data_IF_266861713108
#
_entry.id   IF_266861713108
#
_cell.length_a   1.000
_cell.length_b   1.000
_cell.length_c   1.000
_cell.angle_alpha   90.00
_cell.angle_beta   90.00
_cell.angle_gamma   90.00
#
_symmetry.space_group_name_H-M   'P 1'
#
loop_
_entity.id
_entity.type
_entity.pdbx_description
1 polymer ?
#
# COMPACT_ATOMS: atom_id res chain seq x y z
N UNK A 1 -18.73 6.38 -12.81
CA UNK A 1 -17.76 5.49 -12.55
C UNK A 1 -17.67 4.96 -14.63
N UNK A 2 -18.81 4.22 -15.18
CA UNK A 2 -18.95 3.94 -16.61
C UNK A 2 -18.47 5.15 -17.47
N UNK A 3 -19.16 6.23 -17.12
CA UNK A 3 -19.37 7.47 -17.83
C UNK A 3 -17.99 8.07 -17.77
N UNK A 4 -17.48 8.68 -16.58
CA UNK A 4 -15.74 8.70 -16.36
C UNK A 4 -14.65 7.99 -16.76
N UNK A 5 -14.74 6.80 -16.85
CA UNK A 5 -13.84 5.39 -17.01
C UNK A 5 -13.99 5.75 -18.50
N UNK A 6 -14.86 6.41 -19.61
CA UNK A 6 -14.53 6.01 -20.20
C UNK A 6 -14.42 7.24 -21.12
N UNK A 7 -14.81 8.42 -20.93
CA UNK A 7 -14.37 10.02 -21.20
C UNK A 7 -12.58 10.44 -20.55
N UNK A 8 -12.28 9.27 -19.60
CA UNK A 8 -10.49 9.56 -19.67
C UNK A 8 -9.92 8.14 -20.21
N UNK A 9 -10.68 7.60 -21.14
CA UNK A 9 -10.00 6.76 -21.96
C UNK A 9 -9.04 5.89 -20.84
N UNK A 10 -9.91 5.39 -19.61
CA UNK A 10 -9.38 3.99 -19.06
C UNK A 10 -9.18 2.82 -19.88
N UNK A 11 -7.93 2.11 -19.86
CA UNK A 11 -7.67 0.96 -20.64
C UNK A 11 -8.00 -0.10 -19.47
N UNK A 12 -7.47 -0.35 -18.16
CA UNK A 12 -7.20 -1.20 -17.43
C UNK A 12 -8.00 -0.56 -15.96
N UNK A 13 -9.02 -1.24 -15.63
CA UNK A 13 -9.81 -1.37 -14.29
C UNK A 13 -9.30 -1.71 -13.63
N UNK A 14 -8.18 -1.51 -12.40
CA UNK A 14 -8.22 -2.68 -11.27
C UNK A 14 -8.49 -1.85 -9.73
N UNK A 15 -9.46 -2.66 -8.94
CA UNK A 15 -9.77 -2.52 -7.93
C UNK A 15 -10.02 -3.77 -7.30
N UNK A 16 -10.10 -3.87 -6.10
CA UNK A 16 -11.51 -4.76 -5.03
C UNK A 16 -12.01 -5.33 -5.62
N UNK A 17 -11.97 -7.19 -5.40
CA UNK A 17 -12.84 -8.19 -5.70
C UNK A 17 -14.71 -8.10 -5.13
N UNK A 18 -14.40 -7.18 -4.55
CA UNK A 18 -16.09 -6.62 -3.95
C UNK A 18 -16.69 -5.77 -4.87
N UNK A 19 -15.70 -5.71 -5.94
CA UNK A 19 -16.88 -5.01 -6.98
C UNK A 19 -17.22 -5.85 -8.08
N UNK A 20 -16.49 -7.11 -8.43
CA UNK A 20 -16.94 -7.84 -9.29
C UNK A 20 -17.90 -7.96 -9.64
N UNK A 21 -19.06 -7.78 -9.06
CA UNK A 21 -20.70 -8.18 -9.22
C UNK A 21 -20.94 -6.66 -10.07
N UNK A 22 -20.67 -5.91 -9.88
CA UNK A 22 -20.54 -4.77 -10.76
C UNK A 22 -19.99 -4.48 -12.20
N UNK A 23 -19.33 -5.67 -12.27
CA UNK A 23 -18.74 -5.48 -14.04
C UNK A 23 -19.57 -5.76 -14.91
N UNK A 24 -20.06 -6.69 -14.64
CA UNK A 24 -21.21 -7.33 -15.91
C UNK A 24 -22.18 -6.05 -16.56
N UNK A 25 -22.55 -5.36 -15.26
CA UNK A 25 -23.69 -4.65 -15.63
C UNK A 25 -22.74 -2.92 -16.59
N UNK A 26 -21.72 -3.03 -16.05
CA UNK A 26 -21.00 -2.11 -16.43
C UNK A 26 -20.59 -2.34 -17.99
N UNK A 27 -20.43 -3.64 -18.40
CA UNK A 27 -20.12 -4.00 -19.32
C UNK A 27 -20.82 -3.51 -19.93
N UNK A 28 -22.11 -3.91 -20.10
CA UNK A 28 -23.41 -3.94 -20.54
C UNK A 28 -23.85 -1.95 -20.68
N UNK A 29 -23.31 -1.09 -20.16
CA UNK A 29 -23.90 -0.23 -20.09
C UNK A 29 -22.74 0.25 -21.46
N UNK A 30 -21.47 -0.01 -20.83
CA UNK A 30 -20.47 0.10 -22.24
C UNK A 30 -20.85 0.00 -23.53
N UNK A 31 -21.29 -1.36 -23.39
CA UNK A 31 -21.41 -1.75 -24.98
C UNK A 31 -22.80 -1.36 -25.43
N UNK A 32 -23.94 -1.21 -24.65
CA UNK A 32 -25.11 -0.34 -25.11
C UNK A 32 -24.52 1.31 -25.74
N UNK A 33 -23.61 1.93 -25.16
CA UNK A 33 -23.08 3.29 -25.46
C UNK A 33 -21.91 3.33 -26.54
N UNK A 34 -21.88 1.78 -26.84
CA UNK A 34 -20.67 1.30 -28.08
C UNK A 34 -19.40 2.21 -27.89
N UNK A 35 -19.41 2.22 -26.56
CA UNK A 35 -17.75 2.59 -26.09
C UNK A 35 -16.85 1.02 -25.70
N UNK A 36 -15.63 1.24 -25.96
CA UNK A 36 -14.66 0.50 -25.80
C UNK A 36 -14.77 -0.30 -24.14
N UNK A 37 -14.55 -1.36 -24.04
CA UNK A 37 -14.91 -2.11 -22.60
C UNK A 37 -13.25 -2.11 -22.18
N UNK A 38 -13.29 -1.61 -21.18
CA UNK A 38 -11.36 -1.75 -20.67
C UNK A 38 -11.02 -3.21 -20.22
N UNK A 39 -9.87 -3.65 -19.97
CA UNK A 39 -9.44 -5.09 -19.35
C UNK A 39 -9.86 -4.61 -17.81
N UNK A 40 -10.59 -5.35 -16.94
CA UNK A 40 -10.70 -5.68 -15.54
C UNK A 40 -9.92 -6.52 -14.96
N UNK A 41 -9.30 -6.23 -13.70
CA UNK A 41 -8.24 -6.79 -12.28
C UNK A 41 -9.03 -6.80 -11.58
N UNK A 42 -9.72 -7.81 -10.85
CA UNK A 42 -10.16 -8.31 -9.03
C UNK A 42 -8.92 -8.34 -8.23
N UNK A 43 -8.17 -7.27 -7.83
CA UNK A 43 -7.53 -7.85 -6.43
C UNK A 43 -8.63 -8.69 -4.96
N UNK A 44 -7.48 -9.06 -4.69
CA UNK A 44 -8.05 -10.31 -3.33
C UNK A 44 -8.55 -9.29 -2.68
N UNK A 45 -9.19 -9.29 -1.94
CA UNK A 45 -9.51 -9.08 -0.14
C UNK A 45 -8.14 -9.43 0.56
N UNK A 46 -7.62 -8.15 0.82
CA UNK A 46 -6.99 -7.97 2.34
C UNK A 46 -7.92 -8.88 4.57
N UNK A 47 -7.56 -9.84 3.98
CA UNK A 47 -8.20 -10.37 5.33
C UNK A 47 -7.19 -10.09 6.98
N UNK A 48 -7.68 -9.88 8.03
CA UNK A 48 -7.31 -9.57 9.28
C UNK A 48 -6.82 -10.64 9.70
N UNK A 49 -6.23 -10.83 10.87
CA UNK A 49 -5.75 -11.92 11.32
C UNK A 49 -6.47 -12.83 11.76
N UNK A 50 -7.98 -12.37 12.35
CA UNK A 50 -8.82 -13.14 12.15
C UNK A 50 -9.59 -14.13 11.27
N UNK A 51 -8.77 -14.23 10.09
CA UNK A 51 -9.08 -14.39 8.68
C UNK A 51 -10.42 -13.82 8.17
N UNK A 52 -11.31 -12.51 8.82
CA UNK A 52 -12.29 -11.96 8.02
C UNK A 52 -11.55 -10.54 7.51
N UNK A 53 -12.68 -10.45 6.21
CA UNK A 53 -12.48 -9.26 5.58
C UNK A 53 -11.68 -8.03 6.69
N UNK A 54 -10.31 -7.63 6.37
CA UNK A 54 -10.20 -6.60 7.13
C UNK A 54 -10.85 -5.29 7.04
N UNK A 55 -11.23 -4.69 8.68
CA UNK A 55 -11.97 -3.35 8.26
C UNK A 55 -11.55 -2.83 9.61
N UNK A 56 -12.19 -1.61 9.76
CA UNK A 56 -12.28 -0.89 11.23
C UNK A 56 -12.72 -1.94 11.97
N UNK A 57 -13.42 -2.35 12.38
CA UNK A 57 -14.21 -3.38 13.73
C UNK A 57 -13.07 -4.43 13.59
N UNK A 58 -12.65 -4.71 12.56
CA UNK A 58 -11.17 -5.35 12.62
C UNK A 58 -9.83 -5.26 12.77
N UNK A 59 -9.60 -4.26 12.82
CA UNK A 59 -7.93 -3.91 13.49
C UNK A 59 -7.25 -2.87 11.47
N UNK A 60 -8.19 -2.83 10.63
CA UNK A 60 -8.32 -1.74 9.71
C UNK A 60 -7.97 -0.62 10.63
N UNK A 61 -6.47 0.43 10.14
CA UNK A 61 -6.27 1.62 10.73
C UNK A 61 -6.30 2.28 9.49
N UNK A 62 -6.52 3.56 9.93
CA UNK A 62 -6.01 4.87 8.63
C UNK A 62 -4.70 4.46 7.88
N UNK A 63 -4.70 4.98 7.09
CA UNK A 63 -2.56 5.20 6.28
C UNK A 63 -2.09 6.00 7.04
N UNK A 64 -3.05 6.88 7.88
CA UNK A 64 -2.17 8.15 8.49
C UNK A 64 -1.70 7.70 9.91
N UNK A 65 -2.37 6.45 10.55
CA UNK A 65 -2.26 5.77 11.48
C UNK A 65 -0.72 4.87 11.60
N UNK A 66 -0.25 4.36 10.77
CA UNK A 66 0.70 4.00 10.56
C UNK A 66 1.92 4.90 10.50
N UNK A 67 2.13 6.21 10.16
CA UNK A 67 2.48 7.52 9.97
C UNK A 67 2.68 7.69 11.02
N UNK A 68 1.83 7.69 11.97
CA UNK A 68 1.70 8.18 13.18
C UNK A 68 2.59 7.21 14.52
N UNK A 69 1.89 6.09 14.41
CA UNK A 69 2.81 4.88 14.40
C UNK A 69 4.63 4.79 14.18
N UNK A 70 4.69 5.37 13.05
CA UNK A 70 6.53 5.46 13.26
C UNK A 70 6.51 4.60 12.16
N UNK A 71 6.01 3.99 11.16
CA UNK A 71 6.35 3.32 10.33
C UNK A 71 6.70 4.27 9.08
N UNK A 72 8.08 3.95 8.53
CA UNK A 72 8.21 4.32 7.13
C UNK A 72 7.96 4.06 6.18
N UNK A 73 7.39 4.91 4.97
CA UNK A 73 6.49 4.73 3.92
C UNK A 73 7.31 3.66 3.19
N UNK A 74 8.45 3.58 2.77
CA UNK A 74 9.19 2.07 2.57
C UNK A 74 9.01 0.96 2.69
N UNK A 75 8.51 0.70 4.38
CA UNK A 75 8.57 -0.37 4.80
C UNK A 75 6.70 -0.30 4.51
N UNK A 76 5.94 -0.15 4.60
CA UNK A 76 4.69 0.40 4.12
C UNK A 76 4.21 0.29 2.83
N UNK A 77 5.00 0.57 1.82
CA UNK A 77 4.89 0.05 0.75
C UNK A 77 4.87 -0.97 -0.19
N UNK A 78 6.56 -1.48 0.79
CA UNK A 78 6.81 -2.77 0.58
C UNK A 78 6.58 -3.71 0.90
N UNK A 79 5.17 -3.71 2.34
CA UNK A 79 4.26 -4.80 3.08
C UNK A 79 2.86 -4.79 2.10
N UNK A 80 2.41 -3.28 1.83
CA UNK A 80 1.55 -3.52 1.13
C UNK A 80 1.21 -4.24 -0.64
N UNK A 81 2.12 -3.99 -1.35
CA UNK A 81 2.48 -4.18 -2.35
C UNK A 81 3.20 -5.92 -2.41
N UNK A 82 3.15 -6.32 -1.69
CA UNK A 82 3.73 -8.52 -1.08
C UNK A 82 2.38 -8.65 -0.91
N UNK A 83 1.28 -8.05 -0.15
CA UNK A 83 -0.28 -8.36 -0.26
C UNK A 83 -0.75 -9.02 -1.50
N UNK A 84 -0.53 -9.90 -1.99
CA UNK A 84 -1.78 -10.51 -2.63
C UNK A 84 -0.74 -10.00 -4.32
N UNK A 85 0.81 -9.46 -4.17
CA UNK A 85 1.89 -9.84 -5.54
C UNK A 85 3.19 -10.33 -5.04
N UNK A 86 4.20 -10.74 -5.88
CA UNK A 86 5.19 -11.49 -5.30
C UNK A 86 6.43 -11.41 -6.80
N UNK A 87 7.63 -11.12 -6.33
CA UNK A 87 8.46 -11.44 -7.61
C UNK A 87 9.45 -12.79 -6.71
N UNK A 88 9.46 -13.87 -6.90
CA UNK A 88 9.92 -15.29 -6.40
C UNK A 88 9.89 -14.93 -5.04
N UNK A 89 11.28 -15.16 -4.26
CA UNK A 89 11.26 -15.15 -2.82
C UNK A 89 11.61 -13.86 -2.29
N UNK A 90 11.61 -13.26 -3.46
CA UNK A 90 12.39 -11.74 -2.62
C UNK A 90 11.54 -10.96 -2.03
N UNK A 91 11.62 -10.79 -0.37
CA UNK A 91 10.69 -10.11 -0.20
C UNK A 91 10.71 -8.71 0.70
N UNK A 92 12.11 -8.05 0.25
CA UNK A 92 12.59 -6.92 0.41
C UNK A 92 12.40 -5.54 -0.92
N UNK A 93 11.86 -4.70 -1.19
CA UNK A 93 12.28 -4.48 -2.03
C UNK A 93 12.31 -2.56 -2.39
N UNK A 94 13.12 -2.30 -3.00
CA UNK A 94 13.09 -0.55 -2.75
C UNK A 94 11.59 -0.26 -3.98
N UNK A 95 11.56 0.99 -3.87
CA UNK A 95 10.60 1.52 -5.13
C UNK A 95 10.67 1.14 -6.29
N UNK A 96 11.88 1.78 -6.64
CA UNK A 96 12.30 1.48 -8.25
C UNK A 96 11.81 -0.18 -8.33
N UNK A 97 12.21 -1.07 -8.22
CA UNK A 97 12.11 -2.73 -8.04
C UNK A 97 10.95 -2.95 -7.91
N UNK A 98 9.80 -2.13 -7.04
CA UNK A 98 8.37 -2.43 -7.29
C UNK A 98 8.12 -2.03 -8.92
N UNK A 99 8.32 -0.52 -8.54
CA UNK A 99 8.17 -0.42 -10.54
C UNK A 99 8.86 -0.87 -11.34
N UNK A 100 9.84 -1.51 -11.56
CA UNK A 100 10.63 -2.49 -12.69
C UNK A 100 9.76 -3.51 -12.66
N UNK A 101 9.25 -4.23 -11.62
CA UNK A 101 9.11 -5.65 -11.70
C UNK A 101 7.02 -5.81 -11.35
N UNK A 102 6.78 -4.66 -10.99
CA UNK A 102 5.51 -5.25 -10.67
C UNK A 102 4.40 -5.65 -12.53
N UNK A 103 3.78 -6.49 -12.34
CA UNK A 103 2.74 -6.86 -13.44
C UNK A 103 1.97 -7.27 -12.74
N UNK A 104 0.36 -7.87 -13.68
CA UNK A 104 -0.86 -7.90 -13.22
C UNK A 104 -0.79 -9.50 -12.79
N UNK A 105 0.04 -9.90 -14.31
CA UNK A 105 0.60 -11.84 -13.96
C UNK A 105 0.48 -12.39 -12.62
N UNK A 106 1.38 -11.71 -12.06
CA UNK A 106 2.10 -11.63 -10.38
C UNK A 106 1.24 -11.13 -9.25
N UNK A 107 0.32 -10.81 -9.77
CA UNK A 107 -1.15 -10.79 -8.68
C UNK A 107 -2.15 -11.78 -8.46
N UNK A 108 -1.65 -12.41 -7.20
CA UNK A 108 -2.23 -13.69 -6.61
C UNK A 108 -3.93 -13.31 -6.64
N UNK A 109 -4.69 -14.57 -6.83
CA UNK A 109 -6.02 -14.54 -6.51
C UNK A 109 -6.51 -15.05 -5.29
N UNK A 110 -5.29 -15.42 -4.72
CA UNK A 110 -5.74 -15.70 -2.90
C UNK A 110 -6.00 -14.23 -1.91
N UNK A 111 -6.99 -14.66 -0.85
CA UNK A 111 -6.52 -13.72 -0.30
C UNK A 111 -5.36 -13.73 0.55
N UNK A 112 -5.02 -12.38 0.68
CA UNK A 112 -3.89 -11.63 1.88
C UNK A 112 -4.05 -11.47 3.14
N UNK A 113 -3.21 -12.22 4.11
CA UNK A 113 -3.82 -12.15 5.44
C UNK A 113 -2.88 -10.74 5.83
N UNK A 114 -3.38 -10.17 6.70
CA UNK A 114 -2.12 -9.00 7.12
C UNK A 114 -2.02 -9.57 8.46
N UNK A 115 -0.52 -9.38 8.45
CA UNK A 115 0.59 -9.58 9.53
C UNK A 115 1.23 -8.71 9.62
N UNK A 116 0.91 -7.86 11.32
CA UNK A 116 1.72 -7.51 11.67
C UNK A 116 3.13 -7.39 11.96
N UNK A 117 3.33 -8.37 13.00
CA UNK A 117 4.56 -9.18 13.33
C UNK A 117 5.61 -8.43 12.00
N UNK A 118 5.26 -9.27 10.69
CA UNK A 118 5.94 -8.95 9.48
C UNK A 118 5.87 -7.47 8.74
N UNK A 119 4.97 -6.91 9.05
CA UNK A 119 5.66 -5.58 8.92
C UNK A 119 6.42 -4.48 9.66
N UNK A 120 6.30 -5.00 11.08
CA UNK A 120 7.52 -4.50 11.74
C UNK A 120 8.84 -5.13 11.80
N UNK A 121 9.22 -6.12 11.27
CA UNK A 121 9.76 -6.77 11.07
C UNK A 121 10.92 -5.38 9.50
N UNK A 122 9.49 -5.69 8.81
CA UNK A 122 10.46 -4.55 7.45
C UNK A 122 10.36 -3.19 7.78
N UNK A 123 10.03 -2.72 8.95
CA UNK A 123 9.52 -1.42 9.54
C UNK A 123 11.77 -1.24 9.75
N UNK A 124 11.89 -2.56 10.97
CA UNK A 124 13.39 -2.40 11.52
C UNK A 124 14.44 -2.57 10.30
N UNK A 125 13.95 -3.38 9.58
CA UNK A 125 14.89 -3.91 8.22
C UNK A 125 15.26 -1.84 7.56
N UNK A 126 14.08 -1.24 7.36
CA UNK A 126 14.35 -0.03 6.36
C UNK A 126 14.98 0.96 7.71
N UNK A 127 14.75 0.82 9.02
CA UNK A 127 14.95 1.85 9.87
C UNK A 127 16.87 1.98 9.76
N UNK A 128 17.08 0.76 9.72
CA UNK A 128 18.59 0.10 9.65
C UNK A 128 19.12 0.57 8.49
N UNK A 129 18.66 0.45 7.10
CA UNK A 129 19.01 -0.19 6.05
C UNK A 129 19.48 1.48 5.50
N UNK A 130 18.52 2.55 5.59
CA UNK A 130 18.01 3.80 4.72
C UNK A 130 19.28 4.79 5.95
N UNK A 131 19.77 6.31 5.15
CA UNK A 131 20.32 6.86 5.75
C UNK A 131 19.70 7.89 7.28
N UNK A 132 20.79 7.68 8.18
CA UNK A 132 20.75 8.03 9.31
C UNK A 132 19.64 9.50 9.34
N UNK A 133 20.27 9.92 8.47
CA UNK A 133 19.72 11.69 8.20
C UNK A 133 18.00 12.13 7.67
N UNK A 134 18.29 10.52 6.87
CA UNK A 134 16.73 10.80 6.14
C UNK A 134 15.55 10.15 7.62
N UNK A 135 15.85 8.78 7.99
CA UNK A 135 14.93 8.25 8.99
C UNK A 135 15.07 9.47 10.35
N UNK A 136 15.99 10.23 10.70
CA UNK A 136 15.95 11.42 11.76
C UNK A 136 14.80 12.44 11.05
N UNK A 137 14.84 12.72 9.96
CA UNK A 137 13.70 13.78 9.39
C UNK A 137 12.46 13.13 9.84
N UNK A 138 12.32 11.78 9.92
CA UNK A 138 10.65 10.86 10.09
C UNK A 138 10.73 11.19 11.53
N UNK A 139 11.65 10.73 12.40
CA UNK A 139 11.43 11.00 13.66
C UNK A 139 11.57 12.21 14.33
N UNK A 140 12.06 13.34 13.65
CA UNK A 140 11.86 14.86 14.08
C UNK A 140 10.54 15.10 13.89
N UNK A 141 9.19 14.79 12.92
CA UNK A 141 7.91 15.34 13.15
C UNK A 141 6.94 14.43 14.56
N UNK A 142 7.91 13.23 15.22
CA UNK A 142 7.11 12.82 16.03
C UNK A 142 7.47 13.30 17.67
N UNK A 143 9.00 13.78 17.39
CA UNK A 143 9.13 14.69 19.20
C UNK A 143 8.38 15.80 18.66
N UNK A 144 8.28 16.72 17.88
CA UNK A 144 7.43 17.70 17.51
C UNK A 144 5.77 17.59 18.06
N UNK A 145 5.49 16.17 17.66
CA UNK A 145 4.22 16.36 18.17
C UNK A 145 4.14 16.26 19.79
N UNK A 146 5.03 15.41 20.33
CA UNK A 146 5.28 15.08 21.79
C UNK A 146 5.33 16.38 22.70
N UNK A 147 5.49 17.57 22.14
CA UNK A 147 6.46 18.86 22.52
C UNK A 147 6.75 18.64 23.68
N UNK A 148 8.26 17.90 22.75
CA UNK A 148 8.93 17.51 23.68
C UNK A 148 10.42 18.49 22.98
N UNK A 149 10.91 19.10 23.69
CA UNK A 149 11.87 20.21 23.01
C UNK A 149 13.22 19.50 22.61
N UNK A 150 13.82 19.35 21.19
CA UNK A 150 14.55 18.81 21.00
C UNK A 150 16.33 19.47 21.67
N UNK A 151 16.88 18.65 22.39
CA UNK A 151 18.32 19.04 22.81
C UNK A 151 18.82 20.05 21.88
N UNK A 152 19.62 20.96 22.31
CA UNK A 152 19.85 21.99 21.29
C UNK A 152 21.61 20.69 20.82
N UNK A 153 21.91 19.82 21.64
CA UNK A 153 22.63 18.64 21.50
C UNK A 153 22.27 17.47 20.32
N UNK A 154 21.33 17.29 20.00
CA UNK A 154 20.58 16.41 18.98
C UNK A 154 20.23 17.11 17.66
N UNK A 155 20.06 18.42 17.63
CA UNK A 155 19.97 19.17 16.23
C UNK A 155 21.15 19.41 15.42
N UNK A 156 22.35 19.39 15.86
CA UNK A 156 24.00 19.39 15.57
C UNK A 156 24.08 17.84 14.76
N UNK A 157 23.08 16.84 15.64
CA UNK A 157 23.16 15.51 14.56
C UNK A 157 22.20 14.99 13.50
N UNK A 158 20.99 16.27 13.80
CA UNK A 158 20.38 15.75 12.15
C UNK A 158 20.58 17.31 11.22
N UNK A 159 21.84 17.68 10.74
CA UNK A 159 22.17 18.62 9.83
C UNK A 159 23.45 18.22 9.59
N UNK A 160 24.34 16.76 9.69
CA UNK A 160 25.34 16.49 8.89
C UNK A 160 25.42 15.29 8.45
#
# INVERSE_FOLDING_TARGET
>A
MVVDDWDMEITHVIRGEDHINNTPRQINILKALKAPVPVYAHVSMINGDDGKKLSKRHGAVSVMQYRDDGYLPEALLNYLVRLGWSHGDQEIFTREEMIKYFTLNAVSKSASAFNTDKLLWLNHHYINALPPEYVATHLQWHIEQENQSIPVTARSWLIW
#
